data_IF_210110389981
#
_entry.id   IF_210110389981
#
_cell.length_a   1.000
_cell.length_b   1.000
_cell.length_c   1.000
_cell.angle_alpha   90.00
_cell.angle_beta   90.00
_cell.angle_gamma   90.00
#
_symmetry.space_group_name_H-M   'P 1'
#
loop_
_entity.id
_entity.type
_entity.pdbx_description
1 polymer ?
#
# COMPACT_ATOMS: atom_id res chain seq x y z
N UNK A 1 11.62 27.08 -13.10
CA UNK A 1 10.53 28.42 -13.17
C UNK A 1 9.99 27.67 -12.76
N UNK A 2 9.28 26.77 -13.93
CA UNK A 2 7.83 26.08 -13.97
C UNK A 2 7.72 25.02 -12.45
N UNK A 3 9.03 24.48 -12.13
CA UNK A 3 9.21 22.98 -11.12
C UNK A 3 9.03 23.84 -9.89
N UNK A 4 9.86 25.04 -9.83
CA UNK A 4 9.59 25.94 -8.14
C UNK A 4 8.16 26.23 -8.03
N UNK A 5 7.76 26.71 -9.28
CA UNK A 5 5.97 27.39 -8.82
C UNK A 5 4.99 26.38 -8.41
N UNK A 6 5.53 24.80 -9.47
CA UNK A 6 4.89 23.54 -8.88
C UNK A 6 4.85 22.94 -7.81
N UNK A 7 6.12 23.09 -6.88
CA UNK A 7 6.59 22.85 -5.36
C UNK A 7 6.20 23.81 -4.72
N UNK A 8 6.03 25.17 -4.92
CA UNK A 8 4.96 25.96 -3.80
C UNK A 8 4.20 26.01 -3.90
N UNK A 9 3.17 25.64 -4.90
CA UNK A 9 1.55 25.13 -4.76
C UNK A 9 1.25 24.06 -4.30
N UNK A 10 2.37 23.03 -4.06
CA UNK A 10 2.00 21.40 -3.54
C UNK A 10 2.67 21.95 -2.20
N UNK A 11 2.84 23.15 -1.79
CA UNK A 11 3.46 23.44 -0.07
C UNK A 11 2.04 24.40 0.33
N UNK A 12 1.00 24.85 -0.35
CA UNK A 12 0.32 25.46 0.09
C UNK A 12 -1.18 25.08 0.96
N UNK A 13 -1.51 25.76 2.01
CA UNK A 13 -2.18 24.85 3.43
C UNK A 13 -3.80 24.42 2.59
N UNK A 14 -4.02 25.04 1.28
CA UNK A 14 -5.52 24.25 0.57
C UNK A 14 -4.86 23.06 0.26
N UNK A 15 -3.92 22.75 -0.65
CA UNK A 15 -3.25 21.53 -0.91
C UNK A 15 -2.80 20.55 -0.16
N UNK A 16 -2.06 20.93 1.03
CA UNK A 16 -2.00 19.84 2.05
C UNK A 16 -3.13 19.65 2.68
N UNK A 17 -4.08 20.21 3.15
CA UNK A 17 -5.21 20.04 3.49
C UNK A 17 -6.14 19.17 3.28
N UNK A 18 -6.56 19.11 2.04
CA UNK A 18 -6.83 18.54 1.06
C UNK A 18 -6.44 17.05 1.00
N UNK A 19 -5.37 16.80 0.51
CA UNK A 19 -4.55 15.68 0.70
C UNK A 19 -4.48 14.96 1.99
N UNK A 20 -4.49 15.57 3.41
CA UNK A 20 -4.77 15.11 4.26
C UNK A 20 -6.24 14.97 4.63
N UNK A 21 -7.08 15.70 4.59
CA UNK A 21 -8.51 15.04 4.89
C UNK A 21 -9.05 14.05 4.19
N UNK A 22 -8.40 14.45 2.61
CA UNK A 22 -9.01 13.13 1.78
C UNK A 22 -8.23 11.84 2.41
N UNK A 23 -7.22 11.67 2.77
CA UNK A 23 -6.51 10.45 3.24
C UNK A 23 -7.01 9.72 4.62
N UNK A 24 -6.75 11.27 5.22
CA UNK A 24 -7.54 10.68 6.73
C UNK A 24 -9.28 9.83 6.59
N UNK A 25 -10.00 10.41 5.85
CA UNK A 25 -11.17 9.92 5.50
C UNK A 25 -10.98 8.75 5.08
N UNK A 26 -10.20 8.15 4.03
CA UNK A 26 -10.11 6.98 3.34
C UNK A 26 -9.93 6.09 4.43
N UNK A 27 -8.74 6.20 5.28
CA UNK A 27 -8.41 5.16 6.50
C UNK A 27 -9.63 4.88 6.98
N UNK A 28 -10.81 6.21 7.85
CA UNK A 28 -11.67 6.20 8.97
C UNK A 28 -12.76 5.40 8.31
N UNK A 29 -12.73 5.08 6.95
CA UNK A 29 -14.21 4.62 6.30
C UNK A 29 -13.43 3.19 6.04
N UNK A 30 -12.38 2.95 6.02
CA UNK A 30 -11.98 1.28 5.93
C UNK A 30 -11.67 0.97 4.24
N UNK A 31 -11.36 2.15 3.49
CA UNK A 31 -11.26 2.08 1.92
C UNK A 31 -9.84 1.16 1.65
N UNK A 32 -10.22 0.34 0.29
CA UNK A 32 -8.98 -0.02 0.43
C UNK A 32 -7.80 0.62 -0.60
N UNK A 33 -8.46 1.19 -1.27
CA UNK A 33 -7.84 2.46 -2.54
C UNK A 33 -8.22 3.70 -3.09
N UNK A 34 -8.26 4.85 -2.68
CA UNK A 34 -8.02 5.91 -3.37
C UNK A 34 -7.77 6.26 -5.05
N UNK A 35 -8.48 6.31 -5.43
CA UNK A 35 -8.08 7.26 -6.91
C UNK A 35 -8.58 8.66 -7.23
N UNK A 36 -7.78 9.08 -7.69
CA UNK A 36 -7.52 10.80 -8.17
C UNK A 36 -7.25 10.39 -9.75
N UNK A 37 -8.22 11.19 -10.55
CA UNK A 37 -8.69 10.89 -11.84
C UNK A 37 -8.86 12.49 -12.87
N UNK A 38 -7.99 13.06 -13.44
CA UNK A 38 -8.42 14.11 -14.25
C UNK A 38 -9.05 14.07 -15.76
N UNK A 39 -9.90 14.54 -15.96
CA UNK A 39 -10.33 14.50 -17.32
C UNK A 39 -10.79 16.11 -18.13
N UNK A 40 -10.81 16.62 -19.48
CA UNK A 40 -11.11 17.35 -19.82
C UNK A 40 -11.38 18.52 -18.81
N UNK A 41 -12.49 18.45 -18.39
CA UNK A 41 -13.79 19.47 -17.82
C UNK A 41 -14.08 19.01 -16.37
N UNK A 42 -13.58 18.28 -16.11
CA UNK A 42 -13.66 17.62 -14.17
C UNK A 42 -12.20 16.71 -14.17
N UNK A 43 -12.04 16.97 -12.25
CA UNK A 43 -11.75 16.23 -11.47
C UNK A 43 -12.56 15.07 -10.79
N UNK A 44 -11.91 13.92 -10.44
CA UNK A 44 -13.14 12.56 -9.94
C UNK A 44 -11.82 12.53 -8.99
N UNK A 45 -12.46 12.31 -7.50
CA UNK A 45 -12.44 11.11 -6.79
C UNK A 45 -12.81 9.96 -6.37
N UNK A 46 -12.63 9.08 -6.20
CA UNK A 46 -13.09 7.86 -5.95
C UNK A 46 -12.65 7.11 -5.29
N UNK A 47 -13.25 6.49 -3.67
CA UNK A 47 -13.18 5.55 -2.98
C UNK A 47 -13.14 3.67 -3.37
N UNK A 48 -12.63 3.15 -2.72
CA UNK A 48 -12.95 1.96 -3.35
C UNK A 48 -13.12 0.90 -1.71
N UNK A 49 -14.47 0.86 -1.94
CA UNK A 49 -14.87 0.17 -0.88
C UNK A 49 -15.51 -1.09 -0.85
N UNK A 50 -15.51 -2.26 -0.28
CA UNK A 50 -15.99 -3.96 -0.64
C UNK A 50 -16.18 -3.78 -2.34
N UNK A 51 -14.51 -3.71 -2.82
CA UNK A 51 -14.39 -4.13 -4.52
C UNK A 51 -15.17 -3.19 -4.93
N UNK A 52 -15.93 -1.90 -4.74
CA UNK A 52 -16.79 -0.87 -5.41
C UNK A 52 -15.97 0.52 -5.58
N UNK A 53 -15.79 0.81 -6.40
CA UNK A 53 -15.64 2.29 -6.83
C UNK A 53 -16.92 3.40 -6.23
N UNK A 54 -16.76 4.06 -5.52
CA UNK A 54 -17.82 5.46 -4.96
C UNK A 54 -17.16 6.51 -5.54
N UNK A 55 -17.87 7.39 -5.84
CA UNK A 55 -17.18 8.57 -6.06
C UNK A 55 -17.70 9.90 -4.83
N UNK A 56 -16.76 10.52 -4.57
CA UNK A 56 -16.34 11.29 -3.71
C UNK A 56 -16.89 12.83 -4.09
N UNK A 57 -18.13 13.37 -4.53
CA UNK A 57 -18.46 14.26 -5.36
C UNK A 57 -18.36 15.90 -4.69
N UNK A 58 -18.34 15.62 -2.97
CA UNK A 58 -18.13 16.85 -2.47
C UNK A 58 -16.55 17.46 -2.65
N UNK A 59 -15.62 16.91 -3.20
CA UNK A 59 -14.67 17.19 -3.36
C UNK A 59 -14.14 17.71 -4.82
N UNK A 60 -14.73 17.36 -5.79
CA UNK A 60 -14.51 17.71 -7.24
C UNK A 60 -14.00 19.14 -7.68
N UNK A 61 -14.58 19.84 -7.32
CA UNK A 61 -14.16 20.88 -7.53
C UNK A 61 -13.01 21.60 -7.18
N UNK A 62 -12.66 21.23 -5.95
CA UNK A 62 -11.87 21.56 -5.18
C UNK A 62 -10.27 20.80 -6.23
N UNK A 63 -10.02 19.63 -6.26
CA UNK A 63 -9.66 18.57 -6.75
C UNK A 63 -9.42 19.34 -8.38
N UNK A 64 -10.15 19.47 -8.99
CA UNK A 64 -10.31 19.96 -10.52
C UNK A 64 -8.97 21.23 -10.56
N UNK A 65 -9.46 22.34 -9.54
CA UNK A 65 -8.70 23.74 -9.63
C UNK A 65 -7.42 23.45 -9.58
N UNK A 66 -6.89 22.53 -8.29
CA UNK A 66 -5.63 22.43 -7.59
C UNK A 66 -5.07 20.68 -7.74
N UNK A 67 -5.55 19.78 -9.28
CA UNK A 67 -4.91 18.92 -9.42
C UNK A 67 -4.04 18.67 -9.42
N UNK A 68 -2.98 19.23 -10.77
CA UNK A 68 -1.66 19.63 -10.56
C UNK A 68 -0.79 19.48 -9.41
N UNK A 69 -1.39 20.42 -8.80
CA UNK A 69 -0.62 20.83 -6.95
C UNK A 69 -0.58 19.68 -5.83
N UNK A 70 -1.84 18.97 -6.37
CA UNK A 70 -2.08 17.89 -5.32
C UNK A 70 -1.29 16.66 -5.50
N UNK A 71 -1.36 16.83 -6.85
CA UNK A 71 -0.29 15.49 -7.74
C UNK A 71 0.58 15.41 -7.70
N UNK A 72 2.07 16.75 -7.56
CA UNK A 72 2.77 17.16 -7.19
C UNK A 72 3.51 16.80 -5.56
N UNK A 73 2.24 17.07 -5.05
CA UNK A 73 2.17 16.65 -3.38
C UNK A 73 2.48 15.28 -3.08
N UNK A 74 1.67 14.45 -3.55
CA UNK A 74 1.51 12.77 -3.37
C UNK A 74 3.05 12.31 -4.03
N UNK A 75 3.44 12.69 -5.04
CA UNK A 75 4.73 12.59 -5.54
C UNK A 75 5.88 12.79 -4.44
N UNK A 76 6.03 14.16 -4.00
CA UNK A 76 6.73 14.60 -2.68
C UNK A 76 6.68 14.04 -2.01
N UNK A 77 5.69 13.29 -1.37
CA UNK A 77 5.49 12.27 -0.15
C UNK A 77 5.77 10.87 -0.14
N UNK A 78 5.94 10.29 -2.20
CA UNK A 78 6.02 9.38 -1.82
C UNK A 78 7.44 9.27 -3.08
N UNK A 79 8.08 10.41 -2.38
CA UNK A 79 9.40 10.45 -3.40
C UNK A 79 9.68 10.10 -4.62
N UNK A 80 8.61 9.96 -5.22
CA UNK A 80 8.29 10.26 -6.82
C UNK A 80 9.29 11.54 -7.36
N UNK A 81 9.91 10.99 -8.81
CA UNK A 81 10.17 12.66 -9.21
C UNK A 81 9.05 13.36 -10.06
N UNK A 82 9.10 14.33 -9.36
CA UNK A 82 7.87 15.52 -9.84
C UNK A 82 8.20 16.04 -11.28
N UNK A 83 9.45 15.88 -11.99
CA UNK A 83 9.51 16.66 -13.01
C UNK A 83 9.30 15.55 -14.22
N UNK A 84 9.08 14.06 -13.85
CA UNK A 84 9.07 13.52 -14.72
C UNK A 84 7.17 12.83 -15.01
N UNK A 85 6.61 13.73 -16.05
CA UNK A 85 5.56 13.50 -16.15
C UNK A 85 5.08 12.21 -16.98
N UNK A 86 5.69 11.89 -18.01
CA UNK A 86 5.78 10.90 -19.46
C UNK A 86 5.86 9.61 -19.17
N UNK A 87 6.51 9.17 -17.89
CA UNK A 87 6.32 8.11 -17.38
C UNK A 87 4.96 7.41 -16.01
N UNK A 88 4.78 6.21 -16.24
CA UNK A 88 4.64 5.76 -14.55
C UNK A 88 5.50 5.68 -14.08
N UNK A 89 5.33 5.70 -12.17
CA UNK A 89 6.00 5.68 -11.85
C UNK A 89 5.16 5.15 -10.40
N UNK A 90 5.98 4.35 -9.56
CA UNK A 90 5.59 3.74 -8.47
C UNK A 90 6.32 3.98 -7.15
N UNK A 91 5.66 4.33 -6.20
CA UNK A 91 6.22 4.44 -5.02
C UNK A 91 5.54 4.42 -3.76
N UNK A 92 5.69 4.23 -2.59
CA UNK A 92 5.45 4.47 -1.05
C UNK A 92 5.38 6.00 -0.07
N UNK A 93 4.47 5.72 0.80
CA UNK A 93 4.45 7.09 1.41
C UNK A 93 3.79 6.78 2.78
N UNK A 94 3.82 6.92 4.17
CA UNK A 94 3.19 6.81 5.10
C UNK A 94 2.72 7.33 5.32
N UNK A 95 1.70 7.70 6.40
CA UNK A 95 0.54 8.48 7.03
C UNK A 95 0.42 8.52 8.24
N UNK A 96 1.16 9.51 9.34
CA UNK A 96 0.41 9.05 10.84
C UNK A 96 -1.24 9.68 11.01
N UNK A 97 -1.56 8.90 11.62
CA UNK A 97 -2.90 9.01 11.69
C UNK A 97 -3.46 8.80 13.51
N UNK A 98 -3.25 9.57 14.34
CA UNK A 98 -3.12 9.57 15.55
C UNK A 98 -2.30 9.05 16.01
N UNK A 99 -1.96 7.79 16.79
CA UNK A 99 -0.44 7.03 17.53
C UNK A 99 -0.89 5.83 16.09
N UNK A 100 -1.35 5.32 15.09
CA UNK A 100 -0.99 4.63 14.13
C UNK A 100 -0.79 5.24 12.88
N UNK A 101 0.70 4.86 12.25
CA UNK A 101 1.20 4.99 10.75
C UNK A 101 0.35 3.80 10.16
N UNK A 102 0.10 4.77 8.93
CA UNK A 102 -0.53 3.99 7.73
C UNK A 102 0.03 4.07 6.59
N UNK A 103 0.47 2.97 5.93
CA UNK A 103 1.34 3.09 4.35
C UNK A 103 0.58 2.83 3.42
N UNK A 104 0.64 3.46 2.61
CA UNK A 104 0.21 3.96 1.52
C UNK A 104 1.11 2.93 0.09
N UNK A 105 0.38 2.57 -1.19
CA UNK A 105 1.50 2.23 -2.30
C UNK A 105 0.53 3.22 -3.34
N UNK A 106 1.46 3.96 -4.05
CA UNK A 106 1.51 4.93 -4.73
C UNK A 106 1.82 4.65 -6.34
N UNK A 107 0.97 4.73 -7.08
CA UNK A 107 0.54 4.58 -8.30
C UNK A 107 0.81 5.92 -9.54
N UNK A 108 1.31 5.87 -10.51
CA UNK A 108 1.34 7.25 -10.82
C UNK A 108 1.37 7.17 -12.43
N UNK A 109 0.00 7.21 -12.88
CA UNK A 109 0.10 7.29 -14.43
C UNK A 109 -0.55 8.56 -15.27
N UNK A 110 0.52 8.48 -16.33
CA UNK A 110 0.36 9.36 -17.59
C UNK A 110 -0.98 8.93 -18.13
N UNK A 111 -1.89 10.49 -18.17
CA UNK A 111 -2.82 10.27 -19.04
C UNK A 111 -3.34 11.53 -20.50
N UNK A 112 -4.17 11.26 -21.03
CA UNK A 112 -4.33 12.59 -21.97
C UNK A 112 -4.52 14.06 -21.20
N UNK A 113 -5.11 13.94 -20.05
CA UNK A 113 -5.61 15.39 -19.42
C UNK A 113 -4.53 15.50 -17.86
N UNK A 114 -3.66 14.36 -18.12
CA UNK A 114 -2.58 14.90 -17.16
C UNK A 114 -2.42 13.28 -16.20
N UNK A 115 -1.65 13.50 -15.28
CA UNK A 115 -1.38 11.98 -14.36
C UNK A 115 -2.40 11.51 -13.41
N UNK A 116 -3.28 10.14 -13.77
CA UNK A 116 -3.90 9.53 -12.77
C UNK A 116 -3.10 9.06 -11.66
N UNK A 117 -3.54 9.00 -10.57
CA UNK A 117 -2.99 8.44 -8.78
C UNK A 117 -3.54 7.47 -8.55
N UNK A 118 -3.45 6.70 -8.07
CA UNK A 118 -3.81 5.36 -7.09
C UNK A 118 -3.31 5.05 -6.29
N UNK A 119 -3.87 5.07 -5.07
CA UNK A 119 -3.38 4.98 -3.29
C UNK A 119 -3.89 3.93 -2.75
N UNK A 120 -3.01 2.91 -2.82
CA UNK A 120 -3.75 1.53 -1.64
C UNK A 120 -3.14 1.70 -0.51
N UNK A 121 -4.10 1.50 0.20
CA UNK A 121 -4.07 1.51 1.74
C UNK A 121 -3.71 0.17 2.31
N UNK A 122 -2.28 0.75 3.25
CA UNK A 122 -1.92 -0.81 3.43
C UNK A 122 -2.28 -0.66 5.03
N UNK A 123 -3.12 -0.96 5.83
CA UNK A 123 -3.43 -0.70 7.51
C UNK A 123 -3.27 -2.17 8.03
N UNK A 124 -1.85 -2.02 7.98
CA UNK A 124 -1.12 -3.54 9.07
C UNK A 124 -2.24 -3.71 10.44
N UNK A 125 -2.79 -2.76 10.49
CA UNK A 125 -3.57 -2.91 12.23
C UNK A 125 -4.82 -3.33 11.75
N UNK A 126 -5.48 -3.61 10.95
CA UNK A 126 -6.44 -4.20 10.62
C UNK A 126 -6.42 -5.21 10.73
N UNK A 127 -5.45 -6.19 9.94
CA UNK A 127 -5.07 -7.67 10.07
C UNK A 127 -5.20 -8.05 11.10
N UNK A 128 -5.71 -8.92 11.82
CA UNK A 128 -4.88 -9.71 12.78
C UNK A 128 -4.10 -10.74 12.51
N UNK A 129 -2.91 -10.64 12.76
CA UNK A 129 -1.96 -11.61 12.05
C UNK A 129 -1.44 -12.87 13.34
N UNK A 130 -2.85 -13.50 13.37
CA UNK A 130 -2.96 -14.38 14.60
C UNK A 130 -3.59 -15.88 13.54
N UNK A 131 -3.15 -16.72 13.72
CA UNK A 131 -3.47 -18.39 13.12
C UNK A 131 -5.32 -18.22 13.67
N UNK A 132 -5.71 -18.40 14.51
CA UNK A 132 -7.08 -18.13 15.34
C UNK A 132 -8.09 -17.30 14.83
N UNK A 133 -7.55 -16.13 14.19
CA UNK A 133 -8.34 -15.18 13.84
C UNK A 133 -8.39 -15.38 12.15
N UNK A 134 -8.09 -16.48 11.58
CA UNK A 134 -8.37 -16.88 10.11
C UNK A 134 -9.05 -17.55 9.58
N UNK A 135 -9.88 -18.25 10.96
CA UNK A 135 -11.53 -18.63 10.78
C UNK A 135 -11.20 -20.00 10.29
N UNK A 136 -9.86 -21.22 10.46
CA UNK A 136 -9.42 -22.32 10.25
C UNK A 136 -10.40 -22.96 11.31
N UNK A 137 -10.80 -24.48 11.17
CA UNK A 137 -11.20 -25.46 11.68
C UNK A 137 -10.23 -25.97 12.72
N UNK A 138 -11.11 -26.44 14.31
CA UNK A 138 -9.89 -26.29 15.10
C UNK A 138 -8.48 -27.26 14.83
N UNK A 139 -9.25 -28.56 13.79
CA UNK A 139 -8.11 -30.27 13.56
C UNK A 139 -7.68 -29.18 12.37
N UNK A 140 -7.88 -28.65 11.79
CA UNK A 140 -7.02 -27.89 10.28
C UNK A 140 -5.86 -27.04 10.88
N UNK A 141 -6.26 -26.29 11.99
CA UNK A 141 -5.48 -25.03 12.39
C UNK A 141 -4.22 -25.81 13.40
N UNK A 142 -4.22 -26.54 14.27
CA UNK A 142 -3.52 -27.38 14.57
C UNK A 142 -2.76 -28.41 14.04
N UNK A 143 -3.03 -29.02 12.88
CA UNK A 143 -2.46 -29.73 12.04
C UNK A 143 -1.50 -28.42 10.63
N UNK A 144 -1.81 -27.36 11.26
CA UNK A 144 -0.85 -26.15 10.12
C UNK A 144 -0.12 -25.87 10.94
N UNK A 145 -0.69 -25.26 12.50
CA UNK A 145 0.88 -25.40 13.68
C UNK A 145 1.57 -26.35 13.59
N UNK A 146 0.96 -27.40 13.75
CA UNK A 146 2.49 -28.86 13.74
C UNK A 146 3.25 -28.44 12.72
N UNK A 147 3.15 -27.84 11.64
CA UNK A 147 3.52 -28.39 10.16
C UNK A 147 4.30 -27.05 10.44
N UNK A 148 3.90 -25.83 11.03
CA UNK A 148 5.06 -24.89 10.44
C UNK A 148 5.73 -24.98 12.19
N UNK A 149 5.71 -25.38 13.19
CA UNK A 149 5.99 -25.88 13.96
C UNK A 149 7.83 -26.44 13.66
N UNK A 150 7.09 -27.26 13.15
CA UNK A 150 8.26 -28.75 11.92
C UNK A 150 9.58 -28.14 12.50
N UNK A 151 10.70 -29.03 12.71
CA UNK A 151 12.28 -27.97 12.50
C UNK A 151 12.52 -28.43 11.33
N UNK A 152 12.05 -28.98 9.96
CA UNK A 152 12.06 -29.12 8.62
C UNK A 152 11.12 -29.20 7.64
N UNK A 153 11.51 -29.17 6.39
CA UNK A 153 10.31 -28.93 5.57
C UNK A 153 9.97 -27.97 4.88
N UNK A 154 8.49 -28.30 3.94
CA UNK A 154 7.97 -27.49 3.32
C UNK A 154 6.49 -26.81 3.76
N UNK A 155 5.72 -25.89 3.95
CA UNK A 155 4.77 -25.62 3.79
C UNK A 155 4.24 -25.09 2.52
N UNK A 156 3.05 -25.24 1.79
CA UNK A 156 2.56 -24.51 0.68
C UNK A 156 0.92 -23.89 0.85
N UNK A 157 1.00 -22.61 0.35
CA UNK A 157 -0.31 -21.52 0.79
C UNK A 157 -0.48 -21.36 -0.62
N UNK A 158 -1.64 -21.99 -1.26
CA UNK A 158 -2.16 -22.16 -2.78
C UNK A 158 -3.28 -21.32 -2.59
N UNK A 159 -3.74 -20.48 -3.88
CA UNK A 159 -5.08 -20.05 -4.07
C UNK A 159 -4.90 -18.78 -5.24
N UNK A 160 -6.24 -18.33 -5.35
CA UNK A 160 -6.32 -16.99 -6.30
C UNK A 160 -5.84 -15.78 -5.38
N UNK A 161 -5.50 -14.76 -6.35
CA UNK A 161 -5.68 -13.29 -5.69
C UNK A 161 -6.68 -13.50 -4.70
N UNK A 162 -6.50 -12.37 -3.45
CA UNK A 162 -7.61 -12.19 -2.47
C UNK A 162 -8.10 -13.38 -1.46
N UNK A 163 -7.28 -14.22 -1.80
CA UNK A 163 -7.92 -15.75 -0.81
C UNK A 163 -7.23 -15.76 0.84
N UNK A 164 -6.54 -15.28 0.97
CA UNK A 164 -5.70 -14.81 2.06
C UNK A 164 -4.53 -15.37 2.07
N UNK A 165 -4.07 -15.74 1.17
CA UNK A 165 -2.22 -16.32 1.36
C UNK A 165 -1.52 -15.72 1.92
N UNK A 166 -1.44 -14.28 1.70
CA UNK A 166 -0.44 -13.47 2.38
C UNK A 166 -0.46 -13.53 3.77
N UNK A 167 -2.17 -13.43 4.22
CA UNK A 167 -2.73 -13.12 5.63
C UNK A 167 -2.22 -14.50 6.27
N UNK A 168 -2.23 -15.71 5.76
CA UNK A 168 -1.91 -16.96 6.45
C UNK A 168 -0.69 -17.21 6.53
N UNK A 169 0.41 -17.08 6.07
CA UNK A 169 2.00 -16.59 5.86
C UNK A 169 2.18 -15.58 6.64
N UNK A 170 2.00 -14.59 7.04
CA UNK A 170 2.17 -13.78 7.85
C UNK A 170 1.50 -14.06 9.42
N UNK A 171 0.38 -14.37 9.50
CA UNK A 171 -0.33 -15.37 10.65
C UNK A 171 0.62 -16.26 11.02
N UNK A 172 1.37 -17.17 10.46
CA UNK A 172 2.17 -18.14 10.48
C UNK A 172 4.02 -17.62 10.73
N UNK A 173 4.72 -16.57 9.98
CA UNK A 173 5.51 -15.83 10.84
C UNK A 173 5.23 -15.11 11.95
N UNK A 174 4.15 -14.25 12.23
CA UNK A 174 4.07 -14.19 13.68
C UNK A 174 4.33 -15.27 14.77
N UNK A 175 3.75 -17.15 14.05
CA UNK A 175 3.60 -17.80 15.51
C UNK A 175 4.96 -17.89 15.83
N UNK A 176 6.06 -18.28 14.81
CA UNK A 176 7.44 -18.77 14.70
C UNK A 176 8.34 -17.43 14.99
N UNK A 177 7.77 -16.09 14.88
CA UNK A 177 8.84 -15.05 15.06
C UNK A 177 9.18 -14.88 16.66
N UNK A 178 9.90 -15.75 17.66
CA UNK A 178 10.22 -15.72 18.57
C UNK A 178 11.67 -15.51 19.32
N UNK A 179 12.39 -14.92 19.90
CA UNK A 179 13.80 -14.84 20.32
C UNK A 179 14.47 -15.93 20.00
N UNK A 180 15.80 -15.94 19.40
CA UNK A 180 16.33 -16.95 18.95
C UNK A 180 16.02 -17.82 17.49
N UNK A 181 14.89 -17.48 17.03
CA UNK A 181 14.79 -17.93 15.66
C UNK A 181 15.37 -16.73 14.51
N UNK A 182 15.94 -17.07 13.71
CA UNK A 182 16.24 -15.94 12.53
C UNK A 182 15.09 -16.49 11.19
N UNK A 183 14.58 -15.19 11.26
CA UNK A 183 13.53 -15.61 10.30
C UNK A 183 13.70 -14.88 8.92
N UNK A 184 14.07 -15.21 7.64
CA UNK A 184 13.95 -14.70 6.66
C UNK A 184 12.92 -14.43 5.50
N UNK A 185 12.41 -13.55 4.62
CA UNK A 185 11.72 -13.82 4.33
C UNK A 185 11.66 -13.19 2.40
N UNK A 186 11.40 -13.13 1.03
CA UNK A 186 11.88 -12.97 0.13
C UNK A 186 10.11 -12.79 -0.46
N UNK A 187 10.28 -11.48 -0.57
CA UNK A 187 8.53 -11.03 -1.30
C UNK A 187 8.89 -10.39 -2.33
N UNK A 188 7.69 -10.26 -3.55
CA UNK A 188 7.73 -9.25 -4.44
C UNK A 188 6.09 -8.57 -4.34
N UNK A 189 6.13 -7.77 -3.67
CA UNK A 189 6.22 -7.43 -2.92
C UNK A 189 5.85 -7.62 -1.41
N UNK A 190 7.00 -6.92 -0.32
CA UNK A 190 6.75 -6.95 1.07
C UNK A 190 5.46 -5.87 1.55
N UNK A 191 4.74 -7.13 2.02
CA UNK A 191 3.32 -6.15 2.14
C UNK A 191 2.90 -5.44 3.18
N UNK A 192 3.62 -5.56 4.65
CA UNK A 192 3.71 -5.65 5.40
C UNK A 192 5.21 -5.60 6.27
N UNK A 193 5.30 -4.45 7.01
CA UNK A 193 6.64 -4.99 7.73
C UNK A 193 6.42 -5.65 9.21
N UNK A 194 7.30 -6.72 9.49
CA UNK A 194 6.82 -7.73 10.83
C UNK A 194 8.48 -7.50 11.35
N UNK A 195 8.08 -6.70 12.35
CA UNK A 195 9.31 -6.67 13.40
C UNK A 195 10.03 -8.06 13.92
N UNK A 196 11.74 -8.06 13.65
CA UNK A 196 12.04 -9.41 14.36
C UNK A 196 12.40 -10.24 13.01
N UNK A 197 11.58 -9.93 11.55
CA UNK A 197 11.92 -10.92 10.32
C UNK A 197 12.69 -9.80 9.68
N UNK A 198 14.22 -10.85 8.99
CA UNK A 198 14.39 -10.36 7.46
C UNK A 198 13.67 -10.16 6.29
N UNK A 199 13.40 -9.13 6.21
CA UNK A 199 12.03 -9.07 4.94
C UNK A 199 12.98 -8.68 3.79
N UNK A 200 13.14 -9.09 2.50
CA UNK A 200 13.95 -9.16 1.36
C UNK A 200 12.87 -8.79 0.11
N UNK A 201 13.12 -7.67 -0.14
CA UNK A 201 12.00 -7.12 -1.40
C UNK A 201 12.92 -7.18 -2.53
N UNK A 202 11.84 -8.49 -3.42
CA UNK A 202 12.37 -8.95 -4.68
C UNK A 202 13.11 -7.49 -5.47
N UNK A 203 14.02 -7.33 -6.36
CA UNK A 203 13.81 -5.98 -7.43
C UNK A 203 14.49 -6.81 -8.65
N UNK A 204 13.90 -7.77 -9.70
CA UNK A 204 14.17 -7.75 -10.61
C UNK A 204 15.00 -7.22 -11.47
N UNK A 205 14.71 -5.45 -11.55
CA UNK A 205 15.30 -4.69 -12.25
C UNK A 205 16.84 -4.55 -12.24
N UNK A 206 17.25 -4.85 -10.70
CA UNK A 206 18.71 -4.82 -10.66
C UNK A 206 19.29 -5.87 -10.14
N UNK A 207 18.51 -7.67 -10.51
CA UNK A 207 18.95 -8.93 -10.52
C UNK A 207 18.86 -8.94 -9.18
N UNK A 208 18.05 -8.65 -8.05
CA UNK A 208 17.74 -9.19 -6.73
C UNK A 208 16.42 -9.78 -7.13
N UNK A 209 16.34 -10.90 -7.44
CA UNK A 209 15.28 -11.80 -7.59
C UNK A 209 15.30 -13.23 -6.92
N UNK A 210 14.10 -13.77 -6.52
CA UNK A 210 13.86 -14.68 -5.69
C UNK A 210 15.53 -15.67 -5.23
N UNK A 211 15.90 -16.51 -6.52
CA UNK A 211 16.47 -17.18 -6.22
C UNK A 211 18.28 -16.48 -5.61
N UNK A 212 18.14 -15.11 -6.06
CA UNK A 212 19.39 -14.17 -5.17
C UNK A 212 19.19 -14.33 -3.80
N UNK A 213 18.34 -13.56 -3.47
CA UNK A 213 17.64 -13.85 -2.36
C UNK A 213 17.88 -14.88 -1.39
N UNK A 214 17.57 -16.02 -1.72
CA UNK A 214 17.66 -17.14 -1.56
C UNK A 214 19.18 -17.79 -0.87
N UNK A 215 20.36 -17.11 -1.70
CA UNK A 215 21.74 -18.06 -1.77
C UNK A 215 22.14 -17.15 0.21
#
# INVERSE_FOLDING_TARGET
>A
VEEEVSQNQARSSIVIDFVDKALKRAIKLGVSDVHLEIYKKFGRMRFRLDGVLIDQKDQDKDLFENYAAIVTRIKIMSKLDIAERRLPQDGAMSLQVGDKEVDFRVSVLPTSFGERVVMRILDASSISLTLEALGFLEEDEQAFKDAVDAPQGMVLVTGPTGSGKSTTLYAALGRINKDGINILTAEDPVEFTIDGVGQVHVKEDIGLTFSAALR
#
